data_IF_555703465075
#
_entry.id   IF_555703465075
#
_cell.length_a   1.000
_cell.length_b   1.000
_cell.length_c   1.000
_cell.angle_alpha   90.00
_cell.angle_beta   90.00
_cell.angle_gamma   90.00
#
_symmetry.space_group_name_H-M   'P 1'
#
loop_
_entity.id
_entity.type
_entity.pdbx_description
1 polymer ?
#
# COMPACT_ATOMS: atom_id res chain seq x y z
N UNK A 1 -9.34 13.33 11.52
CA UNK A 1 -8.83 14.62 11.81
C UNK A 1 -8.71 14.94 9.78
N UNK A 2 -9.23 16.21 9.32
CA UNK A 2 -8.84 16.53 8.08
C UNK A 2 -7.64 16.98 8.20
N UNK A 3 -7.07 17.54 9.20
CA UNK A 3 -5.21 17.74 9.27
C UNK A 3 -4.47 16.53 9.01
N UNK A 4 -3.93 16.03 7.74
CA UNK A 4 -3.23 15.09 7.28
C UNK A 4 -1.89 15.04 8.69
N UNK A 5 -1.69 16.58 8.94
CA UNK A 5 -0.24 15.56 10.18
C UNK A 5 -1.25 15.15 11.36
N UNK A 6 -1.86 15.60 11.70
CA UNK A 6 -2.71 15.22 12.92
C UNK A 6 -3.40 13.58 12.75
N UNK A 7 -4.00 13.43 11.35
CA UNK A 7 -3.80 12.04 11.04
C UNK A 7 -2.89 10.72 10.95
N UNK A 8 -1.59 11.63 10.36
CA UNK A 8 -0.16 10.04 10.30
C UNK A 8 0.26 10.57 12.19
N UNK A 9 -0.15 11.21 12.93
CA UNK A 9 0.40 10.96 14.24
C UNK A 9 -0.83 10.01 14.59
N UNK A 10 -2.15 10.12 14.19
CA UNK A 10 -2.83 9.14 14.57
C UNK A 10 -2.82 7.55 14.38
N UNK A 11 -2.36 7.59 12.86
CA UNK A 11 -2.30 6.60 12.44
C UNK A 11 -0.59 5.69 12.74
N UNK A 12 0.16 6.77 13.19
CA UNK A 12 1.58 6.16 14.34
C UNK A 12 1.30 5.74 15.52
N UNK A 13 -0.19 6.31 16.31
CA UNK A 13 -0.55 5.91 17.67
C UNK A 13 -1.05 4.38 17.39
N UNK A 14 -1.78 4.07 16.51
CA UNK A 14 -2.93 3.11 16.51
C UNK A 14 -1.49 1.92 15.79
N UNK A 15 -0.86 2.33 15.06
CA UNK A 15 0.14 1.16 14.99
C UNK A 15 1.28 0.57 16.32
N UNK A 16 1.58 2.02 17.23
CA UNK A 16 2.54 1.96 17.82
C UNK A 16 1.38 0.62 19.37
N UNK A 17 0.26 1.22 19.17
CA UNK A 17 -0.52 0.09 19.96
C UNK A 17 -1.09 -1.04 19.36
N UNK A 18 -0.87 -1.39 18.34
CA UNK A 18 -1.47 -2.78 17.71
C UNK A 18 -0.52 -3.73 18.47
N UNK A 19 -1.24 -4.72 18.86
CA UNK A 19 -0.76 -6.35 19.11
C UNK A 19 -0.58 -6.88 17.72
N UNK A 20 0.81 -6.82 17.74
CA UNK A 20 1.22 -7.64 15.87
C UNK A 20 0.86 -9.14 16.52
N UNK A 21 -0.26 -10.15 15.93
CA UNK A 21 0.33 -11.64 15.85
C UNK A 21 0.97 -12.03 14.76
N UNK A 22 2.33 -12.31 15.40
CA UNK A 22 3.10 -12.82 14.48
C UNK A 22 2.97 -13.94 13.72
N UNK A 23 2.72 -14.87 14.47
CA UNK A 23 2.31 -16.34 14.18
C UNK A 23 1.22 -16.62 12.59
N UNK A 24 0.93 -15.12 12.68
CA UNK A 24 -0.05 -14.93 11.56
C UNK A 24 0.82 -13.87 10.23
N UNK A 25 1.82 -13.52 10.56
CA UNK A 25 2.68 -12.30 9.71
C UNK A 25 3.56 -14.00 8.88
N UNK A 26 3.80 -13.17 7.51
CA UNK A 26 4.59 -14.06 7.14
C UNK A 26 5.90 -13.50 6.40
N UNK A 27 6.55 -13.95 6.52
CA UNK A 27 8.23 -13.19 6.27
C UNK A 27 8.05 -12.97 4.74
N UNK A 28 7.74 -11.87 4.45
CA UNK A 28 7.69 -11.85 2.78
C UNK A 28 7.61 -10.69 2.15
N UNK A 29 8.61 -10.30 0.89
CA UNK A 29 8.40 -8.91 0.89
C UNK A 29 7.25 -8.35 0.13
N UNK A 30 6.27 -7.60 0.02
CA UNK A 30 5.22 -6.76 -0.48
C UNK A 30 5.86 -7.23 -2.27
N UNK A 31 6.73 -6.44 -2.92
CA UNK A 31 7.21 -6.57 -3.91
C UNK A 31 7.69 -8.11 -4.79
N UNK A 32 7.51 -8.88 -3.68
CA UNK A 32 7.72 -9.90 -4.81
C UNK A 32 6.81 -10.93 -4.70
N UNK A 33 5.44 -10.75 -3.92
CA UNK A 33 4.07 -10.63 -3.67
C UNK A 33 3.61 -10.26 -4.84
N UNK A 34 3.38 -9.06 -5.06
CA UNK A 34 2.83 -8.23 -6.06
C UNK A 34 3.60 -9.01 -7.48
N UNK A 35 4.93 -8.63 -7.70
CA UNK A 35 5.77 -9.12 -8.36
C UNK A 35 4.82 -10.82 -9.08
N UNK A 36 5.09 -11.99 -8.47
CA UNK A 36 4.41 -13.22 -8.40
C UNK A 36 3.49 -13.06 -8.91
N UNK A 37 2.00 -12.44 -8.44
CA UNK A 37 0.94 -12.40 -8.65
C UNK A 37 0.19 -11.92 -9.62
N UNK A 38 1.40 -10.18 -10.28
CA UNK A 38 1.00 -9.70 -11.44
C UNK A 38 1.90 -9.99 -12.81
N UNK A 39 2.43 -11.51 -12.83
CA UNK A 39 3.51 -11.53 -13.46
C UNK A 39 1.93 -12.26 -14.95
N UNK A 40 2.93 -10.98 -15.67
CA UNK A 40 1.53 -11.54 -17.17
C UNK A 40 0.02 -10.49 -17.07
N UNK A 41 -0.14 -9.86 -15.93
CA UNK A 41 -1.38 -9.09 -15.84
C UNK A 41 -1.07 -7.72 -15.59
N UNK A 42 -2.21 -6.87 -15.79
CA UNK A 42 -2.20 -5.58 -15.43
C UNK A 42 -1.96 -5.09 -13.39
N UNK A 43 -1.45 -4.32 -13.32
CA UNK A 43 -0.65 -4.19 -12.19
C UNK A 43 -1.06 -2.10 -12.02
N UNK A 44 -2.03 -2.02 -11.48
CA UNK A 44 -1.81 -0.56 -10.68
C UNK A 44 -1.41 -0.42 -9.21
N UNK A 45 -0.57 0.57 -9.31
CA UNK A 45 0.37 1.26 -7.82
C UNK A 45 -0.05 2.28 -7.75
N UNK A 46 -0.72 2.32 -6.40
CA UNK A 46 -0.91 4.05 -5.83
C UNK A 46 -0.12 4.19 -4.89
N UNK A 47 1.02 5.08 -4.92
CA UNK A 47 2.39 5.45 -4.48
C UNK A 47 3.65 4.89 -5.16
N UNK A 48 4.48 5.61 -5.41
CA UNK A 48 6.03 4.91 -6.01
C UNK A 48 6.98 4.82 -4.90
N UNK A 49 6.96 3.19 -5.75
CA UNK A 49 7.97 2.66 -4.66
C UNK A 49 9.45 2.73 -5.26
N UNK A 50 10.59 2.10 -5.09
CA UNK A 50 12.27 2.04 -5.45
C UNK A 50 12.04 0.78 -6.16
N UNK A 51 10.82 -0.64 -5.87
CA UNK A 51 10.88 -1.43 -6.81
C UNK A 51 10.18 -1.16 -8.29
N UNK A 52 9.09 -0.34 -8.25
CA UNK A 52 8.65 -0.23 -9.65
C UNK A 52 9.39 -0.62 -10.85
N UNK A 53 10.68 -0.32 -11.01
CA UNK A 53 11.59 -0.82 -12.79
C UNK A 53 11.13 -2.36 -12.59
N UNK A 54 11.21 -3.43 -11.04
CA UNK A 54 11.10 -4.42 -11.10
C UNK A 54 9.57 -5.18 -11.60
N UNK A 55 8.91 -4.14 -11.09
CA UNK A 55 7.26 -4.95 -11.76
C UNK A 55 6.88 -4.88 -13.27
N UNK A 56 7.75 -3.71 -14.05
CA UNK A 56 7.73 -3.58 -15.54
C UNK A 56 8.52 -4.64 -16.28
N UNK A 57 9.20 -5.02 -15.60
CA UNK A 57 9.68 -6.48 -16.14
C UNK A 57 9.22 -7.87 -16.18
N UNK A 58 7.56 -7.80 -15.70
CA UNK A 58 6.87 -9.11 -15.07
C UNK A 58 5.65 -8.81 -15.63
N UNK A 59 5.26 -7.45 -15.52
CA UNK A 59 3.67 -7.29 -15.60
C UNK A 59 3.31 -7.34 -17.26
N UNK A 60 1.98 -7.57 -17.40
CA UNK A 60 1.62 -6.82 -19.19
C UNK A 60 1.54 -5.30 -18.96
N UNK A 61 0.82 -4.62 -18.11
CA UNK A 61 1.14 -3.01 -17.56
C UNK A 61 1.12 -3.30 -16.22
N UNK A 62 1.92 -2.12 -16.27
CA UNK A 62 2.02 -1.74 -14.96
C UNK A 62 1.28 0.27 -14.91
N UNK A 63 0.45 0.69 -14.40
CA UNK A 63 -0.06 2.03 -13.90
C UNK A 63 0.65 2.58 -12.98
N UNK A 64 1.65 3.52 -12.07
CA UNK A 64 2.01 3.67 -10.99
C UNK A 64 1.02 5.65 -10.64
N UNK A 65 0.21 5.59 -9.99
CA UNK A 65 -0.63 6.43 -9.74
C UNK A 65 0.01 7.48 -8.60
N UNK A 66 0.47 8.31 -8.54
CA UNK A 66 0.63 9.51 -7.63
C UNK A 66 0.67 10.99 -7.58
N UNK A 67 0.32 11.32 -6.45
CA UNK A 67 0.28 12.88 -6.57
C UNK A 67 1.20 13.82 -7.16
N UNK A 68 2.39 13.60 -6.88
CA UNK A 68 3.25 14.36 -7.08
C UNK A 68 4.29 13.25 -8.09
N UNK A 69 3.72 12.71 -9.48
CA UNK A 69 4.27 11.93 -10.63
C UNK A 69 5.39 12.32 -11.24
N UNK A 70 6.16 10.92 -11.54
CA UNK A 70 7.26 11.18 -12.09
C UNK A 70 7.41 10.88 -13.24
N UNK A 71 8.30 10.66 -14.11
CA UNK A 71 8.42 10.60 -15.75
C UNK A 71 7.44 9.27 -15.87
N UNK A 72 6.73 8.82 -16.49
CA UNK A 72 5.71 7.74 -16.84
C UNK A 72 4.63 7.54 -15.41
N UNK A 73 4.54 8.26 -14.77
CA UNK A 73 3.49 7.82 -13.64
C UNK A 73 2.41 8.50 -14.10
N UNK A 74 1.09 8.35 -13.84
CA UNK A 74 -0.22 8.77 -13.84
C UNK A 74 -0.63 9.91 -12.33
N UNK A 75 -1.02 11.07 -12.69
CA UNK A 75 -1.81 11.60 -11.73
C UNK A 75 -3.16 10.97 -11.02
N UNK A 76 -3.09 11.35 -10.07
CA UNK A 76 -4.15 10.43 -8.89
C UNK A 76 -5.98 10.62 -9.44
N UNK A 77 -5.93 11.80 -10.69
CA UNK A 77 -7.23 12.23 -11.48
C UNK A 77 -7.29 10.88 -12.25
N UNK A 78 -6.75 9.99 -12.70
CA UNK A 78 -6.60 9.00 -13.81
C UNK A 78 -6.75 7.72 -12.61
N UNK A 79 -6.68 7.64 -11.76
CA UNK A 79 -7.26 6.30 -11.09
C UNK A 79 -8.23 5.61 -10.97
N UNK A 80 -9.21 6.06 -11.29
CA UNK A 80 -10.71 5.84 -10.81
C UNK A 80 -10.93 5.63 -12.61
N UNK A 81 -10.21 5.59 -13.47
CA UNK A 81 -10.24 4.74 -14.85
C UNK A 81 -9.51 3.67 -14.93
N UNK A 82 -7.84 3.77 -14.05
CA UNK A 82 -7.18 2.89 -14.58
C UNK A 82 -7.23 1.60 -13.54
N UNK A 83 -7.81 1.90 -11.88
CA UNK A 83 -7.81 1.02 -11.31
C UNK A 83 -8.71 -0.04 -11.06
N UNK A 84 -9.71 0.15 -11.81
CA UNK A 84 -10.79 -0.66 -12.34
C UNK A 84 -10.59 -1.56 -13.46
N UNK A 85 -9.59 -1.81 -14.08
CA UNK A 85 -8.73 -2.35 -15.07
C UNK A 85 -7.89 -3.34 -14.40
N UNK A 86 -7.23 -3.66 -12.98
CA UNK A 86 -6.05 -4.11 -12.11
C UNK A 86 -6.29 -4.89 -12.01
N UNK A 87 -5.86 -6.05 -12.47
CA UNK A 87 -5.71 -7.30 -11.73
C UNK A 87 -5.47 -7.38 -10.46
N UNK A 88 -4.21 -6.81 -10.33
CA UNK A 88 -3.24 -6.50 -8.34
C UNK A 88 -3.10 -5.32 -8.46
N UNK A 89 -3.74 -5.01 -7.26
CA UNK A 89 -3.36 -3.04 -6.52
C UNK A 89 -2.65 -3.41 -5.94
N UNK A 90 -1.60 -2.48 -5.68
CA UNK A 90 -1.09 -2.07 -4.65
C UNK A 90 -1.29 -0.63 -4.30
N UNK A 91 -1.56 -0.38 -2.89
CA UNK A 91 -1.54 0.84 -2.12
C UNK A 91 -0.64 1.33 -1.27
N UNK A 92 -0.41 2.47 -1.14
CA UNK A 92 0.75 2.93 -0.07
C UNK A 92 -0.32 3.17 1.37
N UNK A 93 0.40 2.90 2.08
CA UNK A 93 -0.20 3.27 3.55
C UNK A 93 -0.66 4.42 3.86
N UNK A 94 0.11 5.32 3.41
CA UNK A 94 -0.33 6.57 3.47
C UNK A 94 -1.66 7.29 2.85
N UNK A 95 -2.59 5.86 2.18
CA UNK A 95 -3.79 6.41 2.01
C UNK A 95 -4.63 6.40 3.26
N UNK A 96 -4.32 5.71 4.27
CA UNK A 96 -5.39 6.16 5.76
C UNK A 96 -5.42 7.61 6.28
N UNK A 97 -3.64 8.26 5.83
CA UNK A 97 -2.89 9.36 6.83
C UNK A 97 -3.75 10.56 5.67
N UNK A 98 -4.01 10.20 4.36
CA UNK A 98 -4.61 11.72 3.16
C UNK A 98 -5.99 11.25 2.83
N UNK A 99 -6.76 10.23 3.22
CA UNK A 99 -8.30 9.86 3.87
C UNK A 99 -8.58 9.63 2.04
N UNK A 100 -7.68 8.58 1.61
CA UNK A 100 -8.06 8.21 0.43
C UNK A 100 -8.59 7.29 -0.06
N UNK A 101 -8.12 5.74 1.15
CA UNK A 101 -8.09 4.37 1.35
C UNK A 101 -9.38 3.92 0.51
N UNK A 102 -10.71 4.45 1.16
CA UNK A 102 -12.09 3.83 1.15
C UNK A 102 -12.57 4.51 -0.28
N UNK A 103 -11.87 5.33 -0.76
CA UNK A 103 -12.07 5.95 -2.47
C UNK A 103 -11.40 4.51 -3.54
N UNK A 104 -10.09 4.37 -3.72
CA UNK A 104 -9.31 3.67 -4.15
C UNK A 104 -10.00 2.08 -3.31
N UNK A 105 -9.97 1.60 -2.36
CA UNK A 105 -10.72 0.39 -1.90
C UNK A 105 -12.48 0.17 -3.18
N UNK A 106 -12.79 1.25 -3.52
CA UNK A 106 -14.28 1.28 -4.09
C UNK A 106 -14.24 0.78 -5.57
N UNK A 107 -12.80 1.36 -5.66
CA UNK A 107 -12.42 1.06 -7.81
C UNK A 107 -12.09 -0.23 -7.59
N UNK A 108 -11.43 -0.72 -6.69
CA UNK A 108 -11.30 -1.95 -6.85
C UNK A 108 -11.94 -2.87 -7.41
N UNK A 109 -11.54 -4.08 -8.53
CA UNK A 109 -12.69 -5.43 -8.89
C UNK A 109 -12.70 -5.89 -7.77
N UNK A 110 -13.89 -6.95 -7.75
CA UNK A 110 -13.94 -7.98 -6.61
C UNK A 110 -13.29 -9.10 -7.01
N UNK A 111 -12.23 -9.24 -7.93
CA UNK A 111 -11.08 -10.15 -8.84
C UNK A 111 -9.98 -9.84 -8.23
N UNK A 112 -9.79 -8.50 -8.43
CA UNK A 112 -8.27 -7.78 -7.96
C UNK A 112 -7.87 -8.30 -6.69
N UNK A 113 -6.57 -8.66 -6.53
CA UNK A 113 -5.39 -8.82 -5.66
C UNK A 113 -5.01 -7.96 -4.91
N UNK A 114 -5.56 -7.48 -3.81
CA UNK A 114 -5.73 -6.09 -3.38
C UNK A 114 -4.62 -6.24 -1.74
N UNK A 115 -3.50 -5.44 -2.02
CA UNK A 115 -2.09 -5.43 -1.45
C UNK A 115 -1.98 -4.29 -0.58
N UNK A 116 -1.75 -3.67 0.66
CA UNK A 116 -1.77 -2.11 1.17
C UNK A 116 -0.53 -2.67 1.77
N UNK A 117 0.78 -1.78 1.59
CA UNK A 117 2.03 -1.80 1.93
C UNK A 117 2.37 -0.22 2.09
N UNK A 118 3.56 0.01 3.18
CA UNK A 118 4.57 0.54 3.63
C UNK A 118 4.42 0.42 4.47
N UNK A 119 5.14 1.99 5.81
CA UNK A 119 5.42 1.96 7.14
C UNK A 119 4.19 2.08 7.44
N UNK A 120 3.28 3.03 7.22
CA UNK A 120 1.79 3.48 7.85
C UNK A 120 0.88 2.00 7.68
N UNK A 121 1.14 1.32 7.35
CA UNK A 121 -0.24 0.22 6.85
C UNK A 121 -0.15 -0.84 8.30
N UNK A 122 -1.52 -0.64 8.79
CA UNK A 122 -1.78 -1.13 10.04
C UNK A 122 -1.53 -2.92 10.26
N UNK A 123 -0.87 -3.30 10.54
CA UNK A 123 -0.83 -5.04 10.91
C UNK A 123 -1.97 -5.51 11.40
N UNK A 124 -3.28 -5.22 10.94
CA UNK A 124 -4.40 -5.63 11.98
C UNK A 124 -5.10 -6.58 11.03
N UNK A 125 -5.99 -8.05 11.14
CA UNK A 125 -6.55 -8.42 10.53
C UNK A 125 -7.58 -7.57 9.80
N UNK A 126 -8.28 -6.87 10.94
CA UNK A 126 -9.68 -5.86 10.38
C UNK A 126 -9.53 -5.33 9.30
N UNK A 127 -8.22 -5.06 8.36
CA UNK A 127 -8.66 -4.34 7.11
C UNK A 127 -8.81 -5.47 6.14
N UNK A 128 -8.51 -6.84 6.34
CA UNK A 128 -9.13 -7.82 5.57
C UNK A 128 -10.50 -8.16 5.24
N UNK A 129 -11.54 -7.03 6.35
CA UNK A 129 -12.91 -7.04 6.07
C UNK A 129 -13.77 -6.03 4.99
N UNK A 130 -12.46 -5.50 4.85
CA UNK A 130 -12.62 -4.41 3.62
C UNK A 130 -12.31 -4.89 2.72
N UNK A 131 -12.13 -5.76 1.99
CA UNK A 131 -12.19 -6.54 0.56
C UNK A 131 -9.97 -6.65 0.66
N UNK A 132 -9.01 -6.23 1.27
CA UNK A 132 -8.32 -6.37 1.38
C UNK A 132 -7.56 -7.70 1.21
N UNK A 133 -6.78 -8.19 0.11
CA UNK A 133 -5.83 -9.71 0.26
C UNK A 133 -4.66 -10.00 1.00
N UNK A 134 -3.76 -8.58 1.39
CA UNK A 134 -3.01 -8.77 1.97
C UNK A 134 -2.29 -7.11 2.79
N UNK A 135 -1.90 -7.51 3.67
CA UNK A 135 -0.95 -5.87 4.26
C UNK A 135 0.46 -6.39 4.64
N UNK A 136 1.56 -4.95 4.43
CA UNK A 136 2.99 -5.67 4.01
C UNK A 136 3.15 -3.83 5.01
N UNK A 137 3.16 -4.59 6.34
CA UNK A 137 3.67 -3.05 7.18
C UNK A 137 5.32 -3.01 7.57
N UNK A 138 5.43 -2.63 8.95
CA UNK A 138 6.73 -2.79 9.44
C UNK A 138 6.14 -2.33 11.22
N UNK A 139 7.02 -3.59 11.56
CA UNK A 139 7.37 -3.83 12.86
C UNK A 139 8.34 -3.63 13.88
N UNK A 140 8.50 -1.82 14.86
CA UNK A 140 9.43 -1.82 15.14
C UNK A 140 10.12 -2.51 16.43
N UNK A 141 11.45 -3.09 16.10
CA UNK A 141 12.07 -3.74 16.64
C UNK A 141 13.12 -3.34 17.77
N UNK A 142 13.63 -2.37 17.31
CA UNK A 142 14.08 -1.09 18.02
C UNK A 142 14.01 -0.03 18.11
N UNK A 143 13.06 0.91 19.15
CA UNK A 143 12.35 1.85 19.52
C UNK A 143 13.28 3.27 19.70
N UNK A 144 14.79 2.63 20.11
CA UNK A 144 15.29 3.84 20.18
C UNK A 144 16.10 4.09 19.05
N UNK A 145 16.47 2.95 18.49
CA UNK A 145 16.91 3.30 16.91
C UNK A 145 16.21 3.98 16.03
N UNK A 146 15.12 3.50 15.77
CA UNK A 146 13.74 3.69 15.43
C UNK A 146 13.74 5.62 15.40
N UNK A 147 13.47 5.82 16.72
CA UNK A 147 13.40 7.65 17.19
C UNK A 147 14.65 8.15 16.46
N UNK A 148 16.26 7.86 16.56
CA UNK A 148 17.27 8.77 16.03
C UNK A 148 17.34 8.35 14.97
N UNK A 149 16.39 8.02 14.17
CA UNK A 149 15.97 8.09 11.99
C UNK A 149 15.18 8.49 12.05
N UNK A 150 14.12 9.36 13.06
CA UNK A 150 13.05 9.88 12.40
C UNK A 150 13.36 11.33 13.31
N UNK A 151 13.73 11.46 14.20
CA UNK A 151 14.11 12.32 14.81
C UNK A 151 14.91 13.96 14.28
#
# INVERSE_FOLDING_TARGET
SESILEAAIGMATINSLLDIDVERCQDLNARDLIAEKGKGKRIAIVGHFPFIPLLREHARELWVIEKNPQEGDFTEVEADNLIPQADIVGITGTAFTNHTLEHLLKLCTPRAYIVILGDTTPLSPIVFDYGVDAVSGTKVIDPERALRCVS
#
